data_IF_075371495655
#
_entry.id   IF_075371495655
#
_cell.length_a   1.000
_cell.length_b   1.000
_cell.length_c   1.000
_cell.angle_alpha   90.00
_cell.angle_beta   90.00
_cell.angle_gamma   90.00
#
_symmetry.space_group_name_H-M   'P 1'
#
loop_
_entity.id
_entity.type
_entity.pdbx_description
1 polymer ?
#
# COMPACT_ATOMS: atom_id res chain seq x y z
N UNK A 1 -6.26 8.06 -9.43
CA UNK A 1 -4.84 7.82 -10.16
C UNK A 1 -4.13 7.46 -9.44
N UNK A 2 -3.87 7.88 -8.30
CA UNK A 2 -2.34 7.34 -6.82
C UNK A 2 -2.93 5.55 -6.96
N UNK A 3 -4.08 5.20 -6.45
CA UNK A 3 -4.13 3.65 -6.45
C UNK A 3 -4.22 3.01 -7.68
N UNK A 4 -4.72 3.35 -8.79
CA UNK A 4 -4.35 2.65 -10.51
C UNK A 4 -2.91 2.59 -10.46
N UNK A 5 -2.02 4.11 -10.35
CA UNK A 5 -1.00 3.65 -10.55
C UNK A 5 0.05 2.71 -9.73
N UNK A 6 -0.23 2.76 -8.22
CA UNK A 6 0.57 1.73 -7.33
C UNK A 6 -0.09 0.60 -7.78
N UNK A 7 -1.23 -0.04 -7.97
CA UNK A 7 -1.62 -1.40 -8.99
C UNK A 7 -1.07 -1.79 -9.49
N UNK A 8 -0.58 -0.54 -11.16
CA UNK A 8 -0.54 -1.41 -11.84
C UNK A 8 1.57 -1.47 -11.78
N UNK A 9 2.13 -0.07 -11.23
CA UNK A 9 3.28 -1.15 -10.79
C UNK A 9 3.90 -1.69 -9.93
N UNK A 10 2.88 -3.06 -9.15
CA UNK A 10 3.04 -3.79 -8.45
C UNK A 10 2.70 -4.98 -9.29
N UNK A 11 1.51 -4.98 -10.35
CA UNK A 11 1.74 -5.83 -11.08
C UNK A 11 2.40 -5.84 -12.16
N UNK A 12 3.58 -4.96 -12.41
CA UNK A 12 4.34 -4.86 -13.64
C UNK A 12 6.05 -5.20 -12.81
N UNK A 13 6.19 -5.18 -11.61
CA UNK A 13 6.81 -5.84 -11.07
C UNK A 13 6.65 -7.11 -10.91
N UNK A 14 6.26 -7.51 -10.52
CA UNK A 14 5.57 -9.00 -10.68
C UNK A 14 5.19 -10.21 -11.74
N UNK A 15 4.67 -9.76 -12.71
CA UNK A 15 4.98 -10.30 -14.32
C UNK A 15 6.02 -10.06 -14.85
N UNK A 16 7.01 -9.15 -15.00
CA UNK A 16 8.12 -8.63 -16.05
C UNK A 16 9.43 -8.57 -15.39
N UNK A 17 9.30 -8.69 -13.82
CA UNK A 17 10.38 -8.93 -12.97
C UNK A 17 10.55 -10.56 -12.51
N UNK A 18 9.86 -10.92 -12.27
CA UNK A 18 10.01 -12.49 -11.77
C UNK A 18 10.24 -12.74 -10.45
N UNK A 19 10.28 -11.17 -9.70
CA UNK A 19 10.55 -11.35 -7.93
C UNK A 19 9.31 -12.02 -7.45
N UNK A 20 9.45 -13.29 -6.81
CA UNK A 20 8.43 -14.12 -6.00
C UNK A 20 8.50 -12.93 -4.43
N UNK A 21 6.83 -12.49 -4.59
CA UNK A 21 6.74 -11.28 -3.35
C UNK A 21 6.63 -12.20 -2.22
N UNK A 22 7.70 -11.25 -0.95
CA UNK A 22 7.84 -11.93 0.20
C UNK A 22 5.99 -11.94 0.84
N UNK A 23 6.22 -12.63 2.30
CA UNK A 23 4.31 -13.13 2.58
C UNK A 23 4.13 -11.23 3.09
N UNK A 24 4.94 -10.72 3.51
CA UNK A 24 4.41 -9.17 3.74
C UNK A 24 4.10 -8.29 2.73
N UNK A 25 4.73 -8.13 1.68
CA UNK A 25 4.29 -7.48 0.37
C UNK A 25 2.84 -7.78 -0.09
N UNK A 26 2.81 -9.22 0.40
CA UNK A 26 1.47 -9.70 -0.37
C UNK A 26 0.41 -9.26 0.79
N UNK A 27 0.77 -8.94 2.30
CA UNK A 27 -0.58 -8.41 2.95
C UNK A 27 -0.51 -7.02 2.29
N UNK A 28 0.71 -6.38 2.15
CA UNK A 28 0.21 -4.33 1.50
C UNK A 28 -0.75 -4.90 0.13
N UNK A 29 -0.30 -5.88 -1.19
CA UNK A 29 -1.48 -6.11 -1.79
C UNK A 29 -2.94 -6.00 -1.37
N UNK A 30 -2.93 -6.99 -0.44
CA UNK A 30 -4.20 -7.13 -0.22
C UNK A 30 -5.21 -5.77 0.40
N UNK A 31 -4.37 -5.27 1.04
CA UNK A 31 -5.05 -3.68 1.17
C UNK A 31 -4.99 -2.68 0.11
N UNK A 32 -4.19 -2.80 -0.85
CA UNK A 32 -4.07 -2.13 -1.59
C UNK A 32 -5.15 -1.89 -2.81
N UNK A 33 -5.42 -3.55 -3.32
CA UNK A 33 -6.22 -4.09 -4.94
C UNK A 33 -7.74 -3.44 -4.10
N UNK A 34 -8.76 -4.09 -2.84
CA UNK A 34 -9.62 -3.33 -2.64
C UNK A 34 -10.26 -2.08 -2.53
N UNK A 35 -9.01 -1.10 -2.12
CA UNK A 35 -8.68 0.32 -2.19
C UNK A 35 -9.07 0.93 -3.57
N UNK A 36 -8.24 0.20 -4.59
CA UNK A 36 -8.73 0.90 -6.14
C UNK A 36 -10.20 0.53 -6.44
N UNK A 37 -10.78 -0.71 -6.45
CA UNK A 37 -11.90 -0.95 -6.51
C UNK A 37 -12.90 -0.17 -6.08
N UNK A 38 -12.86 0.39 -5.01
CA UNK A 38 -13.59 1.03 -3.79
C UNK A 38 -13.76 2.37 -4.52
N UNK A 39 -12.62 3.07 -4.83
CA UNK A 39 -12.26 4.24 -5.40
C UNK A 39 -12.80 4.17 -6.51
N UNK A 40 -12.84 3.64 -7.92
CA UNK A 40 -13.52 3.23 -8.67
C UNK A 40 -15.19 3.10 -9.35
N UNK A 41 -15.28 2.70 -8.06
CA UNK A 41 -17.07 2.81 -8.07
C UNK A 41 -17.28 4.26 -7.19
N UNK A 42 -16.57 4.57 -6.37
CA UNK A 42 -16.99 5.61 -5.76
C UNK A 42 -17.01 7.18 -6.47
N UNK A 43 -15.99 7.16 -7.48
CA UNK A 43 -15.82 7.70 -8.42
C UNK A 43 -17.42 8.06 -9.24
N UNK A 44 -17.73 6.81 -9.99
CA UNK A 44 -18.64 6.36 -11.05
C UNK A 44 -20.48 6.47 -10.32
N UNK A 45 -20.29 6.50 -8.80
CA UNK A 45 -21.29 6.64 -7.93
C UNK A 45 -21.76 7.91 -7.38
N UNK A 46 -20.50 8.31 -7.24
CA UNK A 46 -20.32 9.78 -6.58
C UNK A 46 -20.93 8.92 -4.89
N UNK A 47 -20.65 8.38 -4.63
CA UNK A 47 -21.32 7.93 -2.98
C UNK A 47 -20.52 8.78 -2.23
N UNK A 48 -21.46 9.31 -1.05
CA UNK A 48 -21.09 10.78 -0.33
C UNK A 48 -20.51 9.38 0.93
N UNK A 49 -19.44 9.69 1.81
CA UNK A 49 -18.54 9.13 2.54
C UNK A 49 -18.00 7.83 2.57
N UNK A 50 -17.27 8.10 1.44
CA UNK A 50 -16.59 6.80 1.10
C UNK A 50 -14.88 6.27 1.74
N UNK A 51 -14.87 7.66 2.30
CA UNK A 51 -13.75 7.71 3.59
C UNK A 51 -13.85 6.97 5.03
N UNK A 52 -15.38 6.53 5.11
CA UNK A 52 -15.02 5.62 6.25
C UNK A 52 -14.70 4.17 6.00
N UNK A 53 -14.89 3.97 5.12
CA UNK A 53 -14.25 2.42 4.03
C UNK A 53 -12.89 2.96 3.81
N UNK A 54 -12.41 3.65 3.43
CA UNK A 54 -11.11 4.21 2.49
C UNK A 54 -10.28 4.21 3.78
N UNK A 55 -10.40 4.85 5.09
CA UNK A 55 -9.64 5.03 6.04
C UNK A 55 -8.72 4.16 6.92
N UNK A 56 -9.62 3.16 7.21
CA UNK A 56 -9.36 2.14 8.45
C UNK A 56 -8.51 1.01 7.15
N UNK A 57 -8.78 0.77 5.52
CA UNK A 57 -7.67 0.29 4.60
C UNK A 57 -6.67 0.91 4.97
N UNK A 58 -6.47 2.19 4.59
CA UNK A 58 -4.87 2.93 4.48
C UNK A 58 -4.42 3.03 5.62
N UNK A 59 -4.77 3.08 6.52
CA UNK A 59 -4.28 2.93 7.93
C UNK A 59 -3.69 1.58 8.54
N UNK A 60 -4.59 0.64 7.91
CA UNK A 60 -3.77 -1.14 8.17
C UNK A 60 -2.78 -0.86 7.18
N UNK A 61 -2.57 -0.10 6.09
CA UNK A 61 -1.80 -0.79 4.93
C UNK A 61 -0.42 0.53 5.72
N UNK A 62 -0.49 1.42 6.28
CA UNK A 62 0.54 2.10 6.70
C UNK A 62 1.05 1.57 7.75
N UNK A 63 -0.05 0.64 8.29
CA UNK A 63 0.64 -0.37 9.52
C UNK A 63 1.96 -1.28 9.23
N UNK A 64 1.20 -2.34 8.17
CA UNK A 64 1.38 -3.25 7.91
C UNK A 64 3.27 -2.83 6.83
N UNK A 65 2.86 -1.75 6.32
CA UNK A 65 4.45 -1.13 5.40
C UNK A 65 5.27 -0.73 6.57
N UNK A 66 5.06 0.37 7.68
CA UNK A 66 6.44 0.72 8.59
C UNK A 66 6.32 -0.21 9.37
N UNK A 67 5.93 -1.34 9.48
CA UNK A 67 6.34 -2.82 10.24
C UNK A 67 7.18 -3.44 9.23
N UNK A 68 7.19 -3.65 7.61
CA UNK A 68 7.85 -4.52 6.58
C UNK A 68 9.15 -3.40 6.47
N UNK A 69 9.31 -2.20 6.75
CA UNK A 69 10.43 -0.80 6.86
C UNK A 69 11.21 -1.54 8.59
N UNK A 70 10.45 -1.72 9.43
CA UNK A 70 11.88 -1.75 10.41
C UNK A 70 11.97 -3.46 10.24
N UNK A 71 11.60 -3.99 9.43
CA UNK A 71 12.20 -5.21 9.11
C UNK A 71 13.53 -5.30 8.40
N UNK A 72 13.27 -4.65 6.97
CA UNK A 72 14.40 -4.40 6.41
C UNK A 72 15.37 -3.37 6.91
N UNK A 73 15.45 -2.83 7.98
CA UNK A 73 16.29 -2.08 8.21
C UNK A 73 16.98 -2.82 9.76
N UNK A 74 16.25 -3.50 10.53
CA UNK A 74 16.65 -4.63 11.15
C UNK A 74 16.64 -6.06 10.96
N UNK A 75 17.22 -6.25 10.19
CA UNK A 75 16.96 -7.79 9.84
C UNK A 75 17.48 -8.82 10.73
N UNK A 76 17.58 -8.58 11.84
CA UNK A 76 18.31 -9.16 12.98
C UNK A 76 16.90 -9.64 13.96
N UNK A 77 15.45 -8.79 13.90
CA UNK A 77 14.35 -9.48 14.12
C UNK A 77 13.63 -10.21 13.72
N UNK A 78 13.71 -10.50 12.79
CA UNK A 78 13.02 -11.39 11.90
C UNK A 78 13.39 -12.20 10.76
N UNK A 79 13.68 -13.37 11.10
CA UNK A 79 14.41 -14.61 10.28
C UNK A 79 13.17 -15.52 10.43
N UNK A 80 12.04 -14.91 10.28
CA UNK A 80 11.07 -15.49 9.55
C UNK A 80 10.71 -16.26 8.25
N UNK A 81 10.89 -17.36 7.83
CA UNK A 81 10.81 -18.11 6.66
C UNK A 81 9.90 -18.12 6.27
N UNK A 82 9.91 -17.35 5.41
CA UNK A 82 8.12 -17.11 4.42
C UNK A 82 7.73 -18.16 3.92
N UNK A 83 6.72 -18.59 3.24
CA UNK A 83 5.87 -19.67 2.87
C UNK A 83 6.19 -19.21 1.27
N UNK A 84 6.75 -17.74 0.62
CA UNK A 84 6.77 -17.14 -0.30
C UNK A 84 8.31 -16.37 -0.56
N UNK A 85 8.72 -16.65 0.20
CA UNK A 85 10.60 -16.45 0.40
C UNK A 85 10.81 -15.18 1.68
N UNK A 86 12.16 -14.79 1.39
CA UNK A 86 12.55 -14.31 3.10
C UNK A 86 12.13 -12.69 2.50
N UNK A 87 11.18 -12.37 3.52
CA UNK A 87 11.12 -11.18 3.87
C UNK A 87 12.13 -10.17 4.09
N UNK A 88 13.11 -10.64 4.61
CA UNK A 88 14.85 -9.94 4.66
C UNK A 88 15.43 -9.58 3.70
N UNK A 89 15.08 -10.51 2.61
CA UNK A 89 16.08 -9.94 1.45
C UNK A 89 15.58 -8.61 0.55
N UNK A 90 16.60 -7.92 -0.09
CA UNK A 90 16.32 -6.79 -0.77
C UNK A 90 16.64 -7.47 -2.15
N UNK A 91 15.40 -7.54 -3.04
CA UNK A 91 15.74 -8.58 -4.66
C UNK A 91 15.56 -7.31 -5.37
N UNK A 92 15.29 -6.09 -4.77
CA UNK A 92 15.24 -4.70 -5.26
C UNK A 92 15.51 -3.31 -5.02
N UNK A 93 17.32 -3.33 -5.06
CA UNK A 93 17.97 -2.17 -5.09
C UNK A 93 18.07 -1.17 -5.58
N UNK A 94 16.90 -0.69 -6.59
CA UNK A 94 17.11 0.45 -7.94
C UNK A 94 16.98 1.74 -7.85
N UNK A 95 17.68 1.98 -6.97
CA UNK A 95 17.76 3.30 -6.08
C UNK A 95 18.77 3.50 -5.09
N UNK A 96 19.23 2.46 -4.41
CA UNK A 96 20.12 1.98 -3.12
C UNK A 96 19.30 2.78 -1.94
N UNK A 97 18.55 3.15 -1.70
CA UNK A 97 17.29 3.47 -0.64
C UNK A 97 15.99 3.02 -1.02
N UNK A 98 15.45 3.50 -2.22
CA UNK A 98 13.74 3.42 -2.25
C UNK A 98 13.74 1.73 -2.11
N UNK A 99 13.24 1.26 -0.87
CA UNK A 99 12.43 -0.09 -0.79
C UNK A 99 11.10 -0.12 -1.86
N UNK A 100 10.70 -1.67 -1.84
CA UNK A 100 9.10 -1.41 -2.30
C UNK A 100 8.24 -0.74 -0.92
N UNK A 101 8.65 -1.59 0.53
CA UNK A 101 7.72 -0.51 1.41
C UNK A 101 7.81 0.61 1.80
N UNK A 102 8.68 1.47 1.33
CA UNK A 102 8.78 2.49 1.21
C UNK A 102 7.70 3.75 -0.17
N UNK A 103 7.68 2.99 -0.83
CA UNK A 103 6.82 3.46 -1.81
C UNK A 103 5.04 2.68 -1.63
N UNK A 104 5.08 2.00 -0.49
CA UNK A 104 3.62 1.63 -0.28
C UNK A 104 3.03 2.48 0.67
N UNK A 105 3.99 2.87 1.58
CA UNK A 105 4.15 3.29 2.57
C UNK A 105 3.91 5.14 1.86
N UNK A 106 4.56 5.74 1.17
CA UNK A 106 3.96 6.87 0.65
C UNK A 106 2.50 7.05 0.07
N UNK A 107 2.25 5.95 -0.99
CA UNK A 107 0.84 5.75 -1.95
C UNK A 107 -0.11 5.84 -0.31
N UNK A 108 -0.35 4.80 0.44
CA UNK A 108 -1.22 5.00 1.88
C UNK A 108 -1.07 6.39 2.33
N UNK A 109 -0.24 7.01 2.15
CA UNK A 109 -0.30 8.25 3.71
C UNK A 109 -0.98 9.44 2.32
N UNK A 110 -0.83 8.98 1.03
CA UNK A 110 -1.08 9.93 0.04
C UNK A 110 -3.01 10.20 0.22
N UNK A 111 -3.28 8.61 -0.01
CA UNK A 111 -4.25 8.03 0.32
C UNK A 111 -5.15 8.73 1.49
N UNK A 112 -4.78 8.52 2.35
CA UNK A 112 -4.96 8.75 3.71
C UNK A 112 -5.37 10.35 3.70
N UNK A 113 -4.39 10.91 3.51
CA UNK A 113 -4.36 12.62 3.35
C UNK A 113 -5.51 13.08 2.41
N UNK A 114 -5.51 12.61 1.15
CA UNK A 114 -7.08 12.80 0.50
C UNK A 114 -8.14 12.80 0.93
N UNK A 115 -8.61 11.23 1.78
CA UNK A 115 -9.69 10.94 2.45
C UNK A 115 -9.84 12.17 3.55
N UNK A 116 -9.24 12.50 4.04
CA UNK A 116 -9.07 13.59 4.91
C UNK A 116 -9.43 15.35 4.31
N UNK A 117 -9.23 15.46 3.00
CA UNK A 117 -9.81 16.79 2.63
C UNK A 117 -10.99 16.70 1.98
N UNK A 118 -11.28 15.17 1.68
CA UNK A 118 -12.78 15.13 1.51
C UNK A 118 -13.91 15.30 2.33
N UNK A 119 -13.36 14.58 3.77
CA UNK A 119 -13.75 14.59 4.52
C UNK A 119 -14.54 15.81 5.37
N UNK A 120 -13.36 17.02 5.19
CA UNK A 120 -13.51 18.26 5.19
C UNK A 120 -14.53 18.56 4.40
N UNK A 121 -14.47 18.91 3.31
CA UNK A 121 -15.43 19.42 1.76
C UNK A 121 -16.58 18.41 2.56
N UNK A 122 -16.84 18.13 2.99
CA UNK A 122 -18.15 17.07 3.17
C UNK A 122 -19.13 17.66 3.98
N UNK A 123 -17.84 17.97 5.47
CA UNK A 123 -18.40 18.49 6.47
C UNK A 123 -19.10 19.83 6.34
N UNK A 124 -18.70 20.68 5.94
CA UNK A 124 -18.14 22.26 5.33
C UNK A 124 -19.82 22.24 4.19
N UNK A 125 -20.45 21.39 3.61
CA UNK A 125 -21.21 21.29 2.91
C UNK A 125 -23.01 20.79 3.30
N UNK A 126 -22.46 20.68 4.68
CA UNK A 126 -23.87 19.80 6.21
C UNK A 126 -24.17 20.62 7.03
#
# INVERSE_FOLDING_TARGET
MVAVAATAGSLYMSNVVFLAPCDLCWFQRIFMYPLVIIFLIARARKIPRIWEIALPFSALGILVASYHYLIQIFPQMSQTCGLFGSCTDIPFRDFGYITLPWMSLTAFVFITILMFILRGRELEKR
#
